data_IF_378889473881
#
_entry.id   IF_378889473881
#
_cell.length_a   1.000
_cell.length_b   1.000
_cell.length_c   1.000
_cell.angle_alpha   90.00
_cell.angle_beta   90.00
_cell.angle_gamma   90.00
#
_symmetry.space_group_name_H-M   'P 1'
#
loop_
_entity.id
_entity.type
_entity.pdbx_description
1 polymer ?
#
# COMPACT_ATOMS: atom_id res chain seq x y z
N UNK A 1 12.47 -40.15 18.07
CA UNK A 1 12.30 -39.22 17.26
C UNK A 1 11.79 -38.95 16.55
N UNK A 2 10.85 -38.04 16.39
CA UNK A 2 10.19 -37.48 14.74
C UNK A 2 10.25 -36.20 14.53
N UNK A 3 11.12 -35.87 13.47
CA UNK A 3 11.80 -34.51 12.87
C UNK A 3 10.27 -34.62 11.98
N UNK A 4 9.31 -33.79 12.20
CA UNK A 4 8.56 -33.10 11.50
C UNK A 4 9.64 -31.70 10.71
N UNK A 5 9.87 -32.39 9.39
CA UNK A 5 10.47 -31.40 8.38
C UNK A 5 9.27 -31.54 7.46
N UNK A 6 8.14 -30.78 7.62
CA UNK A 6 7.32 -29.94 6.56
C UNK A 6 8.19 -28.75 5.82
N UNK A 7 8.28 -28.82 4.49
CA UNK A 7 8.16 -28.45 3.13
C UNK A 7 8.03 -26.72 3.16
N UNK A 8 8.88 -25.85 2.75
CA UNK A 8 8.95 -25.12 2.27
C UNK A 8 7.86 -24.12 1.79
N UNK A 9 7.28 -23.27 2.51
CA UNK A 9 6.51 -22.22 1.73
C UNK A 9 7.71 -20.49 1.54
N UNK A 10 8.37 -20.94 0.83
CA UNK A 10 9.32 -19.85 0.03
C UNK A 10 7.97 -18.64 -0.49
N UNK A 11 7.00 -18.15 -0.45
CA UNK A 11 6.29 -16.83 -0.48
C UNK A 11 7.38 -16.12 -0.57
N UNK A 12 7.99 -16.41 -1.67
CA UNK A 12 8.85 -14.67 -2.57
C UNK A 12 7.77 -13.50 -2.68
N UNK A 13 6.85 -13.57 -1.03
CA UNK A 13 6.20 -12.44 -1.13
C UNK A 13 6.92 -10.78 -1.14
N UNK A 14 7.08 -10.64 -2.66
CA UNK A 14 7.41 -9.55 -2.86
C UNK A 14 7.40 -8.19 -2.24
N UNK A 15 8.65 -7.65 -1.37
CA UNK A 15 8.19 -6.87 -0.21
C UNK A 15 7.39 -5.97 -0.46
N UNK A 16 5.77 -5.78 0.05
CA UNK A 16 5.21 -4.33 0.18
C UNK A 16 5.51 -3.57 0.83
N UNK A 17 5.35 -2.43 0.03
CA UNK A 17 5.29 -1.23 1.08
C UNK A 17 4.02 -0.86 1.40
N UNK A 18 3.97 0.16 2.53
CA UNK A 18 2.50 0.67 2.47
C UNK A 18 3.08 2.04 2.91
N UNK A 19 2.55 2.52 2.49
CA UNK A 19 3.18 4.79 2.39
C UNK A 19 1.40 5.31 2.67
N UNK A 20 1.53 6.17 3.65
CA UNK A 20 0.40 6.85 3.68
C UNK A 20 0.76 8.34 3.55
N UNK A 21 -0.54 9.02 3.09
CA UNK A 21 -0.36 10.63 3.00
C UNK A 21 -1.08 11.34 3.93
N UNK A 22 -1.04 12.36 4.27
CA UNK A 22 -1.63 13.09 5.23
C UNK A 22 -3.40 13.40 4.72
N UNK A 23 -4.23 13.19 6.34
CA UNK A 23 -5.64 13.13 5.48
C UNK A 23 -6.33 14.63 5.24
N UNK A 24 -6.81 14.21 3.89
CA UNK A 24 -7.41 15.32 3.06
C UNK A 24 -9.37 15.33 3.23
N UNK A 25 -9.62 16.77 3.38
CA UNK A 25 -11.32 16.73 3.19
C UNK A 25 -11.56 16.03 1.45
N UNK A 26 -13.02 15.23 1.73
CA UNK A 26 -13.38 14.37 0.30
C UNK A 26 -12.71 14.72 -0.77
N UNK A 27 -13.29 16.28 -0.91
CA UNK A 27 -13.22 16.95 -2.10
C UNK A 27 -11.87 17.14 -3.07
N UNK A 28 -10.88 16.62 -1.86
CA UNK A 28 -9.10 16.54 -2.38
C UNK A 28 -8.84 15.35 -2.60
N UNK A 29 -9.85 14.35 -2.12
CA UNK A 29 -9.47 12.68 -2.05
C UNK A 29 -8.65 12.41 -4.07
N UNK A 30 -9.30 13.05 -5.34
CA UNK A 30 -9.24 12.72 -6.32
C UNK A 30 -7.36 13.42 -6.74
N UNK A 31 -7.44 14.33 -6.25
CA UNK A 31 -6.34 15.32 -6.32
C UNK A 31 -4.98 14.64 -5.54
N UNK A 32 -4.93 14.18 -4.46
CA UNK A 32 -4.01 13.65 -3.49
C UNK A 32 -3.81 12.07 -4.04
N UNK A 33 -4.52 11.76 -4.51
CA UNK A 33 -4.76 10.59 -5.47
C UNK A 33 -3.73 10.60 -6.57
N UNK A 34 -4.05 11.41 -7.53
CA UNK A 34 -3.20 11.88 -8.53
C UNK A 34 -1.83 12.37 -8.13
N UNK A 35 -1.56 12.89 -7.49
CA UNK A 35 -0.21 13.21 -6.58
C UNK A 35 0.55 11.83 -6.37
N UNK A 36 -0.15 10.94 -5.51
CA UNK A 36 0.27 9.59 -5.34
C UNK A 36 0.45 8.74 -6.36
N UNK A 37 -0.44 8.82 -7.54
CA UNK A 37 0.19 8.08 -8.69
C UNK A 37 1.54 8.79 -9.26
N UNK A 38 1.52 9.99 -9.60
CA UNK A 38 2.71 10.30 -10.61
C UNK A 38 3.95 10.01 -9.52
N UNK A 39 3.99 10.45 -8.34
CA UNK A 39 4.59 9.75 -7.15
C UNK A 39 5.19 8.28 -7.53
N UNK A 40 4.91 7.41 -7.21
CA UNK A 40 5.18 5.77 -7.26
C UNK A 40 4.78 5.60 -8.52
N UNK A 41 4.08 6.04 -9.35
CA UNK A 41 3.82 5.36 -10.53
C UNK A 41 3.44 3.51 -10.76
N UNK A 42 4.15 3.31 -12.04
CA UNK A 42 3.91 1.29 -11.97
C UNK A 42 3.89 0.89 -10.86
N UNK A 43 4.53 0.97 -10.10
CA UNK A 43 4.72 0.12 -8.57
C UNK A 43 3.60 -0.17 -7.82
N UNK A 44 2.89 0.74 -8.17
CA UNK A 44 1.23 0.83 -6.96
C UNK A 44 0.78 -0.57 -7.65
N UNK A 45 0.46 -1.48 -6.12
CA UNK A 45 -0.32 -2.29 -5.95
C UNK A 45 -2.16 -1.96 -5.95
N UNK A 46 -2.00 -1.27 -5.04
CA UNK A 46 -2.89 -0.78 -4.33
C UNK A 46 -3.43 0.50 -3.92
N UNK A 47 -4.41 1.33 -4.01
CA UNK A 47 -4.50 2.60 -3.20
C UNK A 47 -5.82 2.53 -2.34
N UNK A 48 -5.55 2.71 -1.06
CA UNK A 48 -6.86 2.63 -0.37
C UNK A 48 -7.08 3.81 0.11
N UNK A 49 -8.44 4.26 0.48
CA UNK A 49 -8.87 5.58 0.76
C UNK A 49 -9.41 5.18 2.22
N UNK A 50 -9.60 5.72 3.25
CA UNK A 50 -10.21 5.54 4.55
C UNK A 50 -10.89 6.59 5.00
N UNK A 51 -12.00 6.95 5.81
CA UNK A 51 -12.58 8.02 6.83
C UNK A 51 -11.68 7.88 7.96
N UNK A 52 -10.88 8.80 8.59
CA UNK A 52 -10.76 8.29 9.74
C UNK A 52 -11.02 9.54 10.69
N UNK A 53 -12.32 10.86 10.40
CA UNK A 53 -13.10 11.25 11.52
C UNK A 53 -13.17 12.56 10.42
N UNK A 54 -14.58 12.79 11.21
CA UNK A 54 -15.08 13.99 10.35
C UNK A 54 -15.55 14.04 8.74
N UNK A 55 -14.96 15.02 7.58
CA UNK A 55 -15.13 15.10 6.45
C UNK A 55 -14.21 14.32 5.81
N UNK A 56 -12.55 13.95 6.80
CA UNK A 56 -11.33 13.50 6.40
C UNK A 56 -11.11 12.12 6.04
N UNK A 57 -10.16 12.13 5.05
CA UNK A 57 -9.50 11.29 4.33
C UNK A 57 -8.55 10.73 4.47
N UNK A 58 -7.98 9.43 4.94
CA UNK A 58 -6.42 9.21 4.46
C UNK A 58 -6.42 8.00 3.35
N UNK A 59 -5.49 8.28 2.98
CA UNK A 59 -5.02 7.36 1.04
C UNK A 59 -3.73 7.12 2.36
N UNK A 60 -3.88 5.65 1.62
CA UNK A 60 -2.53 4.72 1.91
C UNK A 60 -2.30 4.21 0.30
N UNK A 61 -1.00 3.63 0.06
CA UNK A 61 -0.99 3.43 -1.04
C UNK A 61 0.39 1.97 -0.81
N UNK A 62 -0.27 0.66 -1.39
CA UNK A 62 0.56 0.24 -1.67
C UNK A 62 1.49 -0.18 -2.27
N UNK A 63 2.73 -0.25 -2.38
CA UNK A 63 3.72 -0.38 -3.31
C UNK A 63 4.22 -1.69 -3.81
N UNK A 64 4.66 -2.35 -4.52
CA UNK A 64 5.41 -3.50 -4.57
C UNK A 64 6.89 -3.19 -4.69
N UNK A 65 7.93 -3.40 -3.72
CA UNK A 65 9.20 -2.89 -3.83
C UNK A 65 9.50 -4.49 -5.01
N UNK A 66 10.10 -4.12 -5.90
CA UNK A 66 11.07 -5.06 -7.08
C UNK A 66 12.41 -4.77 -6.38
N UNK A 67 12.95 -6.03 -6.01
CA UNK A 67 14.47 -6.65 -5.47
C UNK A 67 15.12 -5.88 -6.52
N UNK A 68 16.27 -5.06 -6.79
CA UNK A 68 16.65 -5.04 -7.56
C UNK A 68 18.20 -5.50 -7.57
#
# INVERSE_FOLDING_TARGET
MESCANTNSGRTAGRRATNTAEPVPLYLVPVAIAGEIRRFGGVISEISVRRTGRHCYAIAVVTRLEEA
#
